data_IF_900467671007
#
_entry.id   IF_900467671007
#
_cell.length_a   1.000
_cell.length_b   1.000
_cell.length_c   1.000
_cell.angle_alpha   90.00
_cell.angle_beta   90.00
_cell.angle_gamma   90.00
#
_symmetry.space_group_name_H-M   'P 1'
#
loop_
_entity.id
_entity.type
_entity.pdbx_description
1 polymer ?
#
# COMPACT_ATOMS: atom_id res chain seq x y z
N UNK A 1 10.30 17.12 4.72
CA UNK A 1 9.69 15.99 5.48
C UNK A 1 10.85 15.58 6.39
N UNK A 2 10.08 14.92 7.62
CA UNK A 2 10.96 14.36 8.99
C UNK A 2 11.86 13.28 8.42
N UNK A 3 10.74 12.35 7.88
CA UNK A 3 11.34 10.97 7.73
C UNK A 3 11.51 10.92 5.98
N UNK A 4 11.43 11.74 5.49
CA UNK A 4 11.84 11.39 3.49
C UNK A 4 10.19 11.27 3.15
N UNK A 5 9.49 11.15 3.79
CA UNK A 5 8.15 10.60 3.35
C UNK A 5 6.92 11.23 4.31
N UNK A 6 5.25 11.63 3.70
CA UNK A 6 4.61 11.78 4.92
C UNK A 6 3.30 10.75 4.53
N UNK A 7 2.32 10.82 5.36
CA UNK A 7 1.17 10.02 4.62
C UNK A 7 -0.07 10.85 4.81
N UNK A 8 -0.55 10.77 3.38
CA UNK A 8 -2.02 11.51 3.07
C UNK A 8 -3.29 10.49 3.05
N UNK A 9 -3.71 10.95 4.23
CA UNK A 9 -5.27 10.19 4.35
C UNK A 9 -6.42 10.79 4.08
N UNK A 10 -7.48 9.81 2.92
CA UNK A 10 -8.30 10.31 2.30
C UNK A 10 -10.00 9.37 2.74
N UNK A 11 -10.24 10.27 3.45
CA UNK A 11 -11.97 9.96 3.97
C UNK A 11 -12.80 9.67 2.84
N UNK A 12 -12.73 8.75 2.41
CA UNK A 12 -13.56 8.20 0.99
C UNK A 12 -14.71 7.47 1.54
N UNK A 13 -15.07 6.51 0.55
CA UNK A 13 -15.83 5.49 1.04
C UNK A 13 -15.99 4.14 -0.54
N UNK A 14 -14.80 3.10 0.20
CA UNK A 14 -14.40 3.49 1.59
C UNK A 14 -12.59 4.11 1.16
N UNK A 15 -12.02 3.74 2.83
CA UNK A 15 -11.63 4.95 2.65
C UNK A 15 -9.68 4.54 2.00
N UNK A 16 -8.83 5.66 1.74
CA UNK A 16 -7.76 5.31 1.57
C UNK A 16 -6.12 5.77 2.22
N UNK A 17 -5.11 5.53 2.04
CA UNK A 17 -3.79 6.54 2.23
C UNK A 17 -3.10 5.84 1.46
N UNK A 18 -1.93 7.21 1.62
CA UNK A 18 -0.69 6.51 0.44
C UNK A 18 0.59 7.75 0.93
N UNK A 19 1.26 7.27 0.79
CA UNK A 19 2.80 8.20 1.20
C UNK A 19 3.19 9.02 0.01
N UNK A 20 3.88 10.59 0.44
CA UNK A 20 3.96 11.19 -0.43
C UNK A 20 5.57 11.50 -0.09
N UNK A 21 6.55 11.23 -0.84
CA UNK A 21 8.33 11.54 -0.86
C UNK A 21 8.66 10.20 -1.40
N UNK A 22 8.40 9.38 -0.76
CA UNK A 22 9.61 7.64 -1.25
C UNK A 22 10.36 8.03 -2.59
N UNK A 23 8.99 8.86 -3.79
CA UNK A 23 9.49 8.54 -5.19
C UNK A 23 10.58 9.70 -5.69
N UNK A 24 10.83 10.67 -4.20
CA UNK A 24 11.88 11.32 -4.28
C UNK A 24 13.54 10.76 -3.95
N UNK A 25 13.24 9.41 -3.17
CA UNK A 25 14.40 8.33 -2.94
C UNK A 25 14.81 7.60 -3.92
N UNK A 26 13.99 7.62 -4.98
CA UNK A 26 13.70 6.65 -6.54
C UNK A 26 13.03 5.48 -6.07
N UNK A 27 12.08 5.31 -5.09
CA UNK A 27 11.02 4.12 -4.40
C UNK A 27 9.84 4.44 -4.74
N UNK A 28 9.00 3.26 -5.00
CA UNK A 28 7.35 3.56 -5.69
C UNK A 28 6.73 4.17 -4.12
N UNK A 29 5.99 4.62 -4.74
CA UNK A 29 5.15 5.11 -3.22
C UNK A 29 4.30 4.06 -2.93
N UNK A 30 3.21 4.03 -1.90
CA UNK A 30 2.64 2.91 -1.11
C UNK A 30 1.33 3.86 -1.25
N UNK A 31 0.56 2.89 -1.25
CA UNK A 31 -1.48 2.90 -0.73
C UNK A 31 -1.59 1.54 -0.63
N UNK A 32 -2.19 2.30 0.70
CA UNK A 32 -3.54 1.18 1.43
C UNK A 32 -4.95 1.38 1.72
N UNK A 33 -6.19 0.76 1.19
CA UNK A 33 -7.41 0.55 1.35
C UNK A 33 -7.72 -0.13 2.44
N UNK A 34 -8.83 0.46 2.68
CA UNK A 34 -10.26 0.08 3.73
C UNK A 34 -9.79 0.20 5.44
N UNK A 35 -8.58 0.28 5.60
CA UNK A 35 -8.47 0.73 7.22
C UNK A 35 -8.60 1.88 7.69
N UNK A 36 -8.92 2.31 8.86
CA UNK A 36 -8.97 3.70 9.71
C UNK A 36 -7.35 4.31 9.61
N UNK A 37 -6.95 5.44 10.13
CA UNK A 37 -6.06 6.60 10.06
C UNK A 37 -5.09 6.32 10.75
N UNK A 38 -5.38 5.43 11.94
CA UNK A 38 -4.16 5.10 12.52
C UNK A 38 -3.28 3.81 12.36
N UNK A 39 -3.98 2.68 11.66
CA UNK A 39 -3.93 1.10 11.59
C UNK A 39 -3.16 1.22 10.28
N UNK A 40 -3.59 3.03 8.79
CA UNK A 40 -3.34 3.11 7.70
C UNK A 40 -2.00 3.77 7.85
N UNK A 41 -1.35 4.71 8.66
CA UNK A 41 -0.04 5.46 9.08
C UNK A 41 0.70 4.04 9.59
N UNK A 42 0.61 3.28 10.46
CA UNK A 42 1.45 2.28 10.94
C UNK A 42 1.68 1.51 10.18
N UNK A 43 0.80 0.66 9.13
CA UNK A 43 1.15 0.11 8.49
C UNK A 43 2.39 0.83 7.16
N UNK A 44 1.62 1.43 6.18
CA UNK A 44 2.52 2.39 5.25
C UNK A 44 3.69 2.81 6.09
N UNK A 45 3.63 3.40 7.49
CA UNK A 45 5.35 3.77 7.93
C UNK A 45 5.97 2.88 8.31
N UNK A 46 5.98 1.96 8.62
CA UNK A 46 6.71 0.18 8.46
C UNK A 46 7.12 -0.33 7.65
N UNK A 47 6.55 -0.57 6.36
CA UNK A 47 6.54 -0.71 4.88
C UNK A 47 7.63 0.20 4.31
N UNK A 48 7.35 1.40 4.71
CA UNK A 48 8.36 2.75 4.05
C UNK A 48 9.59 2.92 5.07
N UNK A 49 9.35 2.68 6.06
CA UNK A 49 11.14 2.52 6.63
C UNK A 49 12.11 1.38 6.00
N UNK A 50 11.20 0.01 6.38
CA UNK A 50 12.00 -1.03 5.67
C UNK A 50 12.16 -0.51 4.23
N UNK A 51 11.94 -0.28 3.70
CA UNK A 51 11.99 0.43 2.27
C UNK A 51 13.35 1.37 1.92
N UNK A 52 13.77 2.16 3.36
CA UNK A 52 14.70 3.22 2.59
C UNK A 52 15.67 2.13 3.36
N UNK A 53 15.87 1.21 3.88
CA UNK A 53 17.30 0.27 4.46
C UNK A 53 17.36 -0.44 2.78
N UNK A 54 17.06 0.07 1.96
CA UNK A 54 17.28 -0.86 0.86
C UNK A 54 16.54 -1.85 0.18
N UNK A 55 15.74 -2.30 0.83
CA UNK A 55 14.83 -3.91 0.61
C UNK A 55 13.54 -2.81 -0.33
N UNK A 56 13.90 -2.82 -1.62
CA UNK A 56 12.47 -2.60 -2.41
C UNK A 56 11.42 -3.66 -3.00
N UNK A 57 10.44 -3.93 -2.26
CA UNK A 57 9.20 -4.78 -2.52
C UNK A 57 9.03 -5.20 -4.50
N UNK A 58 8.68 -6.42 -4.52
CA UNK A 58 8.41 -6.00 -6.06
C UNK A 58 6.62 -6.84 -5.88
N UNK A 59 6.35 -6.13 -6.81
CA UNK A 59 4.73 -6.80 -7.11
C UNK A 59 4.63 -8.78 -6.59
N UNK A 60 3.43 -9.22 -5.79
CA UNK A 60 4.12 -10.24 -5.68
C UNK A 60 4.67 -10.92 -4.19
N UNK A 61 5.52 -10.18 -3.58
CA UNK A 61 6.14 -10.57 -2.52
C UNK A 61 5.34 -9.67 -1.55
N UNK A 62 5.37 -10.46 -0.09
CA UNK A 62 4.72 -10.59 0.84
C UNK A 62 5.79 -9.64 1.84
N UNK A 63 5.12 -9.32 2.89
CA UNK A 63 5.75 -8.39 4.21
C UNK A 63 4.80 -8.63 5.59
N UNK A 64 5.80 -9.39 6.13
CA UNK A 64 5.08 -9.81 7.48
C UNK A 64 5.20 -8.86 8.46
N UNK A 65 4.31 -8.10 9.37
CA UNK A 65 4.72 -6.79 9.97
C UNK A 65 4.80 -7.62 10.97
N UNK A 66 5.56 -6.28 12.51
CA UNK A 66 6.21 -7.12 13.71
C UNK A 66 4.70 -8.11 14.79
N UNK A 67 3.40 -6.93 14.40
CA UNK A 67 2.52 -8.33 15.09
C UNK A 67 1.90 -9.04 14.14
N UNK A 68 2.53 -10.32 13.60
CA UNK A 68 2.68 -11.31 12.59
C UNK A 68 1.85 -11.22 11.54
N UNK A 69 1.06 -10.10 11.45
CA UNK A 69 0.46 -9.71 10.21
C UNK A 69 0.63 -9.85 8.74
N UNK A 70 -0.08 -10.02 7.61
CA UNK A 70 0.91 -10.42 7.08
C UNK A 70 0.28 -9.15 5.74
N UNK A 71 1.05 -9.11 4.55
CA UNK A 71 0.54 -7.94 3.51
C UNK A 71 1.01 -8.77 1.97
N UNK A 72 0.98 -8.36 1.28
CA UNK A 72 1.34 -8.88 -0.07
C UNK A 72 1.15 -6.89 -1.26
N UNK A 73 2.27 -6.95 -2.03
CA UNK A 73 2.69 -6.03 -3.45
C UNK A 73 1.91 -6.13 -4.35
N UNK A 74 0.90 -5.33 -4.45
CA UNK A 74 0.40 -5.10 -6.14
C UNK A 74 0.86 -3.73 -6.88
N UNK A 75 1.19 -3.87 -7.99
CA UNK A 75 1.19 -2.74 -8.90
C UNK A 75 0.31 -1.74 -8.85
N UNK A 76 0.11 -0.56 -8.65
CA UNK A 76 -0.84 0.10 -8.81
C UNK A 76 -0.55 1.17 -10.34
N UNK A 77 -1.60 0.71 -11.28
CA UNK A 77 -1.20 0.60 -13.09
C UNK A 77 -1.23 2.67 -13.37
N UNK A 78 -1.99 3.30 -12.32
CA UNK A 78 -2.22 4.72 -12.47
C UNK A 78 -2.51 5.39 -11.37
N UNK A 79 -1.44 5.35 -10.66
CA UNK A 79 -1.27 6.34 -9.28
C UNK A 79 -1.88 7.93 -9.45
N UNK A 80 -1.53 8.14 -10.46
CA UNK A 80 -2.23 10.06 -10.71
C UNK A 80 -3.38 9.93 -10.19
N UNK A 81 -4.35 8.86 -10.65
CA UNK A 81 -5.62 8.99 -10.51
C UNK A 81 -6.40 8.51 -8.73
N UNK A 82 -5.24 7.93 -7.87
CA UNK A 82 -5.50 8.26 -6.34
C UNK A 82 -5.10 9.20 -5.51
N UNK A 83 -3.57 9.38 -6.60
CA UNK A 83 -2.41 9.71 -5.35
C UNK A 83 -1.83 11.23 -5.49
N UNK A 84 -3.10 12.13 -6.43
CA UNK A 84 -2.40 13.21 -6.58
C UNK A 84 -1.84 13.69 -5.97
N UNK A 85 -1.47 14.28 -4.34
CA UNK A 85 -0.70 14.79 -3.90
C UNK A 85 0.93 14.20 -4.14
N UNK A 86 0.74 13.11 -4.40
CA UNK A 86 2.50 12.16 -4.24
C UNK A 86 3.06 12.88 -5.81
N UNK A 87 2.07 12.54 -6.62
CA UNK A 87 2.76 12.95 -8.24
C UNK A 87 2.73 14.51 -7.96
N UNK A 88 1.90 15.63 -7.64
CA UNK A 88 2.36 16.91 -7.58
C UNK A 88 3.36 16.96 -7.03
N UNK A 89 4.04 16.45 -5.63
CA UNK A 89 4.92 17.01 -5.14
C UNK A 89 6.18 16.13 -5.98
N UNK A 90 6.73 15.32 -6.03
CA UNK A 90 7.17 14.57 -7.00
C UNK A 90 7.57 15.14 -8.73
N UNK A 91 6.33 16.21 -9.12
CA UNK A 91 6.48 16.93 -10.07
C UNK A 91 6.50 15.90 -11.27
N UNK A 92 6.14 14.72 -11.52
CA UNK A 92 6.48 13.78 -12.40
C UNK A 92 5.76 12.42 -12.38
N UNK A 93 5.88 11.59 -13.39
CA UNK A 93 5.38 10.25 -12.81
C UNK A 93 6.02 9.72 -11.73
N UNK A 94 5.35 8.64 -10.91
CA UNK A 94 5.60 7.76 -9.67
C UNK A 94 4.97 6.61 -9.95
N UNK A 95 5.74 5.84 -9.56
CA UNK A 95 5.27 4.03 -9.29
C UNK A 95 4.41 3.89 -8.27
N UNK A 96 3.94 3.51 -8.23
CA UNK A 96 3.46 3.05 -6.54
C UNK A 96 2.77 1.57 -6.40
N UNK A 97 3.06 0.97 -5.26
CA UNK A 97 2.65 -0.47 -4.52
C UNK A 97 1.43 -0.33 -3.93
N UNK A 98 0.41 -1.05 -4.06
CA UNK A 98 -0.38 -0.95 -2.88
C UNK A 98 0.13 -2.51 -1.62
N UNK A 99 -0.11 -2.36 -0.98
CA UNK A 99 -0.12 -2.95 0.37
C UNK A 99 -1.26 -3.48 1.04
N UNK A 100 -1.68 -4.67 0.09
CA UNK A 100 -2.94 -5.55 0.14
C UNK A 100 -3.08 -6.40 1.47
N UNK A 101 -3.67 -5.90 2.91
CA UNK A 101 -3.66 -6.46 3.41
C UNK A 101 -4.26 -7.83 3.86
N UNK A 102 -3.94 -9.17 4.65
CA UNK A 102 -4.78 -9.40 5.08
C UNK A 102 -5.84 -9.62 6.31
N UNK A 103 -6.83 -10.52 6.24
CA UNK A 103 -7.46 -10.63 7.43
C UNK A 103 -7.37 -10.89 8.55
N UNK A 104 -7.80 -10.95 9.61
CA UNK A 104 -7.01 -11.74 11.01
C UNK A 104 -6.81 -12.94 11.13
N UNK A 105 -7.30 -13.83 9.90
CA UNK A 105 -7.61 -15.39 10.01
C UNK A 105 -6.03 -15.39 8.97
N UNK A 106 -6.04 -14.53 8.00
CA UNK A 106 -4.67 -14.48 6.88
C UNK A 106 -5.21 -14.72 5.62
N UNK A 107 -6.51 -14.52 5.23
CA UNK A 107 -7.29 -14.55 3.92
C UNK A 107 -6.92 -13.25 3.34
N UNK A 108 -6.85 -13.35 1.72
CA UNK A 108 -6.30 -11.91 1.05
C UNK A 108 -7.81 -11.56 0.31
N UNK A 109 -7.86 -10.64 0.04
CA UNK A 109 -8.85 -10.03 -0.27
C UNK A 109 -9.79 -10.72 -1.66
N UNK A 110 -8.82 -11.24 -2.28
CA UNK A 110 -9.13 -12.59 -3.27
C UNK A 110 -9.35 -13.51 -2.82
N UNK A 111 -9.55 -13.68 -1.79
CA UNK A 111 -10.03 -15.23 -1.24
C UNK A 111 -10.98 -15.54 -1.05
N UNK A 112 -12.57 -16.00 -0.98
CA UNK A 112 -13.66 -16.09 -0.30
C UNK A 112 -14.43 -15.89 0.77
N UNK A 113 -13.28 -16.26 1.41
CA UNK A 113 -13.14 -16.52 3.09
C UNK A 113 -12.91 -15.18 3.43
N UNK A 114 -12.23 -14.17 2.99
CA UNK A 114 -11.69 -12.65 3.32
C UNK A 114 -12.75 -12.10 4.14
N UNK A 115 -12.26 -12.02 5.49
CA UNK A 115 -13.35 -10.60 6.32
C UNK A 115 -14.31 -11.95 6.47
N UNK A 116 -14.71 -12.96 6.60
CA UNK A 116 -16.01 -14.25 7.00
C UNK A 116 -16.65 -13.94 5.97
N UNK A 117 -16.51 -13.32 4.25
CA UNK A 117 -17.52 -13.42 3.89
C UNK A 117 -17.64 -11.63 3.31
N UNK A 118 -17.08 -10.85 4.35
CA UNK A 118 -17.79 -9.28 4.57
C UNK A 118 -17.32 -8.91 3.24
N UNK A 119 -17.32 -7.81 3.34
CA UNK A 119 -16.82 -6.25 2.99
C UNK A 119 -15.53 -6.51 2.83
N UNK A 120 -15.08 -6.33 1.29
CA UNK A 120 -13.45 -7.14 0.95
C UNK A 120 -12.80 -5.22 0.76
N UNK A 121 -11.77 -4.75 1.11
CA UNK A 121 -10.92 -4.07 0.67
C UNK A 121 -10.52 -4.34 -1.04
N UNK A 122 -10.73 -2.72 -1.21
CA UNK A 122 -10.48 -2.20 -2.43
C UNK A 122 -9.03 -2.65 -3.18
N UNK A 123 -8.83 -3.20 -4.57
CA UNK A 123 -7.40 -3.81 -4.71
C UNK A 123 -7.62 -2.94 -5.94
N UNK A 124 -6.80 -1.97 -5.94
CA UNK A 124 -6.38 -0.77 -7.07
C UNK A 124 -5.44 -1.83 -8.37
N UNK A 125 -4.70 -2.30 -8.36
CA UNK A 125 -3.40 -2.52 -9.15
C UNK A 125 -3.89 -4.14 -9.43
N UNK A 126 -2.84 -4.69 -10.15
CA UNK A 126 -3.05 -6.39 -10.71
C UNK A 126 -1.56 -7.03 -9.49
N UNK A 127 -2.06 -8.18 -9.34
CA UNK A 127 -1.12 -8.86 -8.71
C UNK A 127 0.35 -8.80 -9.57
N UNK A 128 1.34 -9.30 -9.00
CA UNK A 128 2.06 -9.79 -10.14
C UNK A 128 2.37 -10.81 -10.78
N UNK A 129 3.25 -10.88 -11.66
CA UNK A 129 2.86 -12.56 -12.76
C UNK A 129 2.69 -13.38 -12.02
N UNK A 130 1.50 -14.07 -11.81
CA UNK A 130 1.04 -15.35 -11.25
C UNK A 130 1.58 -16.10 -12.39
N UNK A 131 2.45 -17.13 -11.46
CA UNK A 131 2.71 -18.05 -12.79
C UNK A 131 1.56 -19.28 -12.35
N UNK A 132 0.34 -19.15 -12.96
CA UNK A 132 -0.81 -20.31 -13.41
C UNK A 132 0.06 -20.98 -14.33
#
# INVERSE_FOLDING_TARGET
MKNGWAVQYVEAEPPFAYTIGLSEAGLPELLITGLPPERSLLLLNTVAGYMLGEVVPAPGDTFTFPDLSCAEFVEVPHPDVHMGWAVAFHDGPIRALQVVWRDEDGHSPWCPDFNSGGPRQPVLGARGPVDT
#
